data_IF_282358384654
#
_entry.id   IF_282358384654
#
_cell.length_a   1.000
_cell.length_b   1.000
_cell.length_c   1.000
_cell.angle_alpha   90.00
_cell.angle_beta   90.00
_cell.angle_gamma   90.00
#
_symmetry.space_group_name_H-M   'P 1'
#
loop_
_entity.id
_entity.type
_entity.pdbx_description
1 polymer ?
#
# COMPACT_ATOMS: atom_id res chain seq x y z
N UNK A 1 5.14 4.71 -22.51
CA UNK A 1 5.92 4.87 -21.85
C UNK A 1 5.98 3.13 -20.85
N UNK A 2 6.88 2.33 -20.92
CA UNK A 2 6.73 1.47 -19.70
C UNK A 2 6.52 1.78 -18.61
N UNK A 3 5.37 1.17 -17.89
CA UNK A 3 5.07 0.98 -16.74
C UNK A 3 6.24 1.23 -15.66
N UNK A 4 6.80 1.83 -15.74
CA UNK A 4 8.20 2.21 -15.03
C UNK A 4 8.41 1.77 -13.74
N UNK A 5 9.75 1.62 -13.24
CA UNK A 5 10.25 1.12 -12.33
C UNK A 5 9.77 2.80 -11.31
N UNK A 6 9.20 1.85 -9.94
CA UNK A 6 8.74 3.20 -8.91
C UNK A 6 9.97 4.15 -8.44
N UNK A 7 9.40 5.15 -8.47
CA UNK A 7 10.32 6.30 -8.83
C UNK A 7 10.11 6.65 -7.31
N UNK A 8 11.34 6.29 -6.30
CA UNK A 8 11.64 6.80 -5.18
C UNK A 8 11.97 7.95 -4.85
N UNK A 9 11.30 8.80 -3.92
CA UNK A 9 12.13 10.22 -3.66
C UNK A 9 12.03 10.54 -2.13
N UNK A 10 13.01 11.56 -1.52
CA UNK A 10 12.41 11.65 -0.17
C UNK A 10 11.72 12.68 -0.12
N UNK A 11 12.00 13.91 -1.46
CA UNK A 11 11.90 15.14 -1.49
C UNK A 11 10.45 15.41 -2.52
N UNK A 12 9.41 15.80 -2.39
CA UNK A 12 8.40 15.63 -3.09
C UNK A 12 8.55 17.11 -4.37
N UNK A 13 9.39 17.56 -4.71
CA UNK A 13 10.06 18.85 -5.60
C UNK A 13 10.48 17.90 -6.83
N UNK A 14 11.26 16.48 -6.59
CA UNK A 14 11.80 15.80 -7.60
C UNK A 14 11.02 14.53 -7.92
N UNK A 15 9.36 14.37 -7.76
CA UNK A 15 8.54 14.23 -8.10
C UNK A 15 8.43 14.66 -9.54
N UNK A 16 7.58 13.81 -10.96
CA UNK A 16 7.89 14.79 -12.15
C UNK A 16 6.37 15.77 -11.86
N UNK A 17 6.74 16.63 -13.25
CA UNK A 17 6.00 17.72 -13.11
C UNK A 17 4.43 16.84 -14.03
N UNK A 18 3.42 17.37 -12.91
CA UNK A 18 2.20 16.75 -13.47
C UNK A 18 0.77 17.38 -13.16
N UNK A 19 -0.03 18.49 -13.98
CA UNK A 19 -0.90 18.76 -13.20
C UNK A 19 -2.24 17.72 -13.45
N UNK A 20 -2.76 17.75 -11.44
CA UNK A 20 -3.91 16.89 -10.89
C UNK A 20 -4.97 17.53 -11.81
N UNK A 21 -6.19 16.85 -12.49
CA UNK A 21 -6.79 16.85 -12.61
C UNK A 21 -8.35 17.52 -11.25
N UNK A 22 -8.93 18.72 -11.41
CA UNK A 22 -9.48 18.97 -9.72
C UNK A 22 -10.98 18.06 -10.31
N UNK A 23 -11.15 17.82 -8.73
CA UNK A 23 -12.52 17.19 -8.05
C UNK A 23 -13.60 17.25 -9.00
N UNK A 24 -14.19 16.21 -9.26
CA UNK A 24 -14.98 16.02 -10.23
C UNK A 24 -16.19 16.13 -9.19
N UNK A 25 -17.49 16.74 -9.13
CA UNK A 25 -18.07 17.36 -7.80
C UNK A 25 -17.83 16.53 -6.81
N UNK A 26 -17.66 17.95 -5.77
CA UNK A 26 -17.42 17.86 -4.52
C UNK A 26 -18.65 17.18 -3.51
N UNK A 27 -19.68 16.05 -4.00
CA UNK A 27 -20.80 16.27 -3.38
C UNK A 27 -20.78 14.35 -2.94
N UNK A 28 -20.08 13.85 -3.45
CA UNK A 28 -20.46 11.96 -3.38
C UNK A 28 -18.91 11.65 -3.39
N UNK A 29 -18.41 11.54 -2.25
CA UNK A 29 -16.93 10.49 -1.57
C UNK A 29 -17.34 9.21 -0.82
N UNK A 30 -17.18 8.27 -1.04
CA UNK A 30 -17.10 7.10 -0.21
C UNK A 30 -15.83 7.27 0.52
N UNK A 31 -16.07 6.80 2.29
CA UNK A 31 -15.39 7.03 3.16
C UNK A 31 -15.38 5.71 3.63
N UNK A 32 -14.26 4.70 4.16
CA UNK A 32 -14.29 3.58 4.79
C UNK A 32 -13.41 3.66 5.83
N UNK A 33 -13.47 2.91 7.03
CA UNK A 33 -12.38 3.41 8.05
C UNK A 33 -12.32 1.75 8.66
N UNK A 34 -13.69 0.97 7.80
CA UNK A 34 -13.10 -0.75 8.36
C UNK A 34 -13.35 -1.69 7.72
N UNK A 35 -14.20 -2.71 7.74
CA UNK A 35 -14.08 -3.50 6.59
C UNK A 35 -15.64 -3.02 5.26
N UNK A 36 -15.16 -3.53 4.59
CA UNK A 36 -16.20 -3.03 3.71
C UNK A 36 -15.98 -3.47 1.70
N UNK A 37 -17.18 -3.90 1.50
CA UNK A 37 -16.80 -4.42 -0.28
C UNK A 37 -17.71 -3.09 -1.07
N UNK A 38 -17.27 -2.87 -1.67
CA UNK A 38 -17.95 -2.32 -2.66
C UNK A 38 -17.16 -2.55 -4.41
N UNK A 39 -17.77 -2.54 -5.40
CA UNK A 39 -17.37 -3.09 -6.87
C UNK A 39 -16.00 -2.32 -7.32
N UNK A 40 -15.41 -1.34 -6.82
CA UNK A 40 -14.22 -0.87 -6.98
C UNK A 40 -13.53 -0.55 -5.76
N UNK A 41 -13.86 -1.12 -4.61
CA UNK A 41 -13.08 -1.21 -3.09
C UNK A 41 -13.37 -2.25 -2.38
N UNK A 42 -12.00 -3.54 -2.08
CA UNK A 42 -12.73 -4.21 -0.66
C UNK A 42 -11.29 -3.83 0.45
N UNK A 43 -11.85 -3.55 1.55
CA UNK A 43 -11.72 -3.56 2.90
C UNK A 43 -11.38 -4.69 3.74
N UNK A 44 -10.43 -5.38 4.65
CA UNK A 44 -10.20 -6.20 5.53
C UNK A 44 -9.59 -5.99 6.38
N UNK A 45 -10.00 -5.74 7.59
CA UNK A 45 -9.00 -6.18 9.06
C UNK A 45 -8.96 -7.33 10.25
N UNK A 46 -7.92 -8.42 10.03
CA UNK A 46 -7.98 -9.63 10.87
C UNK A 46 -7.19 -9.66 11.90
N UNK A 47 -7.49 -10.35 12.60
CA UNK A 47 -6.81 -11.01 13.66
C UNK A 47 -6.21 -12.74 13.43
N UNK A 48 -5.17 -12.76 13.16
CA UNK A 48 -4.67 -14.47 13.21
C UNK A 48 -3.78 -14.94 14.13
N UNK A 49 -4.14 -14.18 15.53
CA UNK A 49 -3.94 -14.55 16.73
C UNK A 49 -4.70 -15.57 17.14
N UNK A 50 -4.69 -16.17 17.90
CA UNK A 50 -5.24 -17.54 18.62
C UNK A 50 -6.21 -16.58 19.38
N UNK A 51 -7.89 -17.40 19.38
CA UNK A 51 -8.37 -17.28 21.08
C UNK A 51 -8.27 -18.47 21.75
N UNK A 52 -7.80 -17.68 22.73
CA UNK A 52 -7.33 -17.96 24.20
C UNK A 52 -8.49 -19.25 24.93
N UNK A 53 -8.33 -20.17 26.09
CA UNK A 53 -9.04 -20.93 26.65
C UNK A 53 -10.25 -19.71 27.22
N UNK A 54 -9.53 -18.48 27.79
CA UNK A 54 -10.48 -17.94 28.59
C UNK A 54 -11.39 -17.32 27.56
N UNK A 55 -11.68 -17.38 25.74
CA UNK A 55 -12.51 -16.54 24.83
C UNK A 55 -12.07 -15.46 24.48
N UNK A 56 -11.19 -15.06 25.03
CA UNK A 56 -10.30 -14.00 24.77
C UNK A 56 -9.14 -14.08 23.44
N UNK A 57 -9.27 -12.86 22.15
CA UNK A 57 -8.29 -13.15 21.15
C UNK A 57 -6.87 -12.40 21.67
N UNK A 58 -5.52 -13.52 21.51
CA UNK A 58 -4.44 -12.67 21.93
C UNK A 58 -4.05 -11.68 21.03
N UNK A 59 -3.22 -11.07 21.14
CA UNK A 59 -3.17 -9.69 20.40
C UNK A 59 -4.14 -8.01 20.65
N UNK A 60 -4.99 -8.87 21.58
CA UNK A 60 -6.74 -7.61 21.17
C UNK A 60 -6.19 -6.78 22.02
N UNK A 61 -6.66 -5.54 22.01
CA UNK A 61 -6.92 -5.27 20.38
C UNK A 61 -6.74 -5.08 18.28
N UNK A 62 -6.83 -5.18 18.05
CA UNK A 62 -6.30 -5.05 16.80
C UNK A 62 -5.97 -3.80 16.61
N UNK A 63 -4.57 -3.60 16.12
CA UNK A 63 -3.39 -2.42 16.37
C UNK A 63 -3.27 -1.97 14.84
N UNK A 64 -4.09 -2.91 14.34
CA UNK A 64 -3.80 -1.89 12.65
C UNK A 64 -5.82 -1.16 12.21
N UNK A 65 -5.19 0.00 11.83
CA UNK A 65 -6.60 0.83 11.27
C UNK A 65 -6.11 1.54 9.79
N UNK A 66 -7.29 0.95 9.40
CA UNK A 66 -7.14 1.73 7.77
C UNK A 66 -8.23 2.92 7.47
N UNK A 67 -8.08 3.35 6.60
CA UNK A 67 -8.67 4.82 6.12
C UNK A 67 -8.38 4.74 4.76
N UNK A 68 -9.73 4.82 3.84
CA UNK A 68 -9.87 4.73 2.32
C UNK A 68 -11.19 6.15 1.95
N UNK A 69 -10.71 6.87 1.48
CA UNK A 69 -11.90 8.08 0.50
C UNK A 69 -11.54 7.70 -0.62
N UNK A 70 -12.95 7.86 -1.26
CA UNK A 70 -13.03 7.76 -2.80
C UNK A 70 -13.74 8.51 -3.56
N UNK A 71 -13.40 9.52 -4.24
CA UNK A 71 -13.99 10.15 -5.31
C UNK A 71 -13.90 9.64 -6.74
N UNK A 72 -14.63 10.37 -7.80
CA UNK A 72 -14.57 10.42 -9.00
C UNK A 72 -13.01 10.08 -9.85
N UNK A 73 -12.36 10.90 -9.50
CA UNK A 73 -10.74 11.15 -10.43
C UNK A 73 -9.82 11.06 -8.72
N UNK A 74 -10.04 10.42 -8.02
CA UNK A 74 -9.33 10.31 -7.19
C UNK A 74 -9.60 9.27 -5.44
N UNK A 75 -8.34 9.48 -5.11
CA UNK A 75 -8.48 8.05 -3.75
C UNK A 75 -7.30 8.67 -3.16
N UNK A 76 -7.99 7.91 -1.62
CA UNK A 76 -6.43 8.45 -0.78
C UNK A 76 -7.24 7.15 0.18
N UNK A 77 -6.37 6.45 0.51
CA UNK A 77 -5.56 5.33 1.12
C UNK A 77 -4.94 5.42 2.23
N UNK A 78 -5.02 4.75 3.27
CA UNK A 78 -4.40 4.52 4.08
C UNK A 78 -4.02 3.34 5.25
N UNK A 79 -3.10 2.70 5.89
CA UNK A 79 -3.03 1.89 6.37
C UNK A 79 -1.64 2.14 7.82
N UNK A 80 -2.26 1.97 8.98
CA UNK A 80 -1.41 2.40 9.96
C UNK A 80 -1.33 1.07 10.91
N UNK A 81 -0.57 0.18 11.25
CA UNK A 81 -0.08 -0.80 11.84
C UNK A 81 0.71 -0.73 13.26
N UNK A 82 -0.05 -0.87 14.29
CA UNK A 82 0.42 -0.27 15.69
C UNK A 82 1.79 -0.94 15.64
N UNK A 83 2.56 -0.62 16.19
CA UNK A 83 4.14 -1.21 16.54
C UNK A 83 3.68 -2.36 17.85
N UNK A 84 4.42 -3.51 18.18
CA UNK A 84 3.20 -4.33 19.06
C UNK A 84 2.09 -4.59 18.87
N UNK A 85 1.32 -4.79 19.98
CA UNK A 85 0.32 -5.35 19.76
C UNK A 85 -0.45 -4.45 21.51
N UNK A 86 -1.75 -4.45 21.58
CA UNK A 86 -2.40 -4.06 23.20
C UNK A 86 -3.06 -2.60 22.44
N UNK A 87 -3.56 -1.83 23.64
CA UNK A 87 -4.07 -0.47 23.79
C UNK A 87 -3.44 0.66 23.38
N UNK A 88 -1.78 0.23 23.38
CA UNK A 88 -1.09 1.45 23.35
C UNK A 88 -0.96 1.57 21.61
N UNK A 89 -0.28 0.73 21.44
CA UNK A 89 0.00 0.74 20.05
C UNK A 89 -1.51 1.02 18.93
N UNK A 90 -2.77 0.38 19.28
CA UNK A 90 -3.95 0.59 18.81
C UNK A 90 -4.06 1.83 18.44
N UNK A 91 -4.18 2.62 19.99
CA UNK A 91 -4.67 3.98 19.81
C UNK A 91 -3.41 4.86 19.19
N UNK A 92 -2.14 4.23 19.09
CA UNK A 92 -1.40 5.28 18.10
C UNK A 92 -1.84 5.00 16.47
N UNK A 93 -2.26 3.88 16.24
CA UNK A 93 -2.64 4.29 14.63
C UNK A 93 -3.77 4.35 14.65
N UNK A 94 -4.99 4.22 15.74
CA UNK A 94 -6.17 4.87 15.88
C UNK A 94 -6.01 6.46 15.16
N UNK A 95 -5.17 7.20 16.19
CA UNK A 95 -4.85 8.32 16.48
C UNK A 95 -3.76 9.16 14.94
N UNK A 96 -3.15 8.50 14.51
CA UNK A 96 -2.61 8.57 13.39
C UNK A 96 -3.84 8.38 11.87
N UNK A 97 -4.47 8.04 12.09
CA UNK A 97 -5.75 7.59 10.74
C UNK A 97 -6.84 8.37 10.90
N UNK A 98 -6.46 8.99 11.99
CA UNK A 98 -7.97 10.11 12.53
C UNK A 98 -7.28 11.25 12.23
N UNK A 99 -5.97 11.78 12.12
CA UNK A 99 -5.70 12.86 11.84
C UNK A 99 -4.83 12.96 10.29
N UNK A 100 -4.99 11.97 9.97
CA UNK A 100 -4.26 12.05 8.02
C UNK A 100 -5.62 11.63 7.35
N UNK A 101 -6.69 11.55 8.15
CA UNK A 101 -8.08 11.56 7.35
C UNK A 101 -8.58 12.68 7.46
N UNK A 102 -8.50 13.42 8.66
CA UNK A 102 -9.10 14.40 8.86
C UNK A 102 -8.26 16.11 7.97
N UNK A 103 -6.76 15.52 7.84
CA UNK A 103 -6.10 16.50 6.96
C UNK A 103 -6.63 16.39 5.85
N UNK A 104 -6.51 15.42 4.98
CA UNK A 104 -7.12 15.38 3.76
C UNK A 104 -8.65 16.06 3.79
N UNK A 105 -9.49 15.96 4.20
CA UNK A 105 -11.01 15.70 4.34
C UNK A 105 -10.86 17.28 3.72
N UNK A 106 -10.21 18.57 4.87
CA UNK A 106 -10.22 19.66 4.14
C UNK A 106 -9.54 19.85 3.25
N UNK A 107 -8.32 19.29 2.65
CA UNK A 107 -7.35 20.10 1.26
C UNK A 107 -7.65 19.50 0.51
N UNK A 108 -8.42 18.51 0.00
CA UNK A 108 -8.71 17.95 -1.60
C UNK A 108 -8.42 18.83 -2.44
N UNK A 109 -9.22 20.18 -2.40
CA UNK A 109 -9.41 21.14 -3.37
C UNK A 109 -8.10 21.65 -3.64
N UNK A 110 -6.79 21.49 -3.01
CA UNK A 110 -5.80 22.19 -2.88
C UNK A 110 -4.44 21.39 -3.83
N UNK A 111 -5.09 19.93 -3.60
CA UNK A 111 -4.27 19.43 -4.96
C UNK A 111 -4.02 19.41 -5.84
N UNK A 112 -3.49 20.06 -6.58
CA UNK A 112 -3.47 20.90 -8.34
C UNK A 112 -2.48 20.20 -8.63
N UNK A 113 -1.23 19.42 -8.63
CA UNK A 113 0.05 19.24 -8.68
C UNK A 113 0.11 17.87 -8.20
N UNK A 114 0.96 17.27 -8.97
CA UNK A 114 1.58 16.08 -8.25
C UNK A 114 2.60 16.66 -7.10
N UNK A 115 3.33 17.30 -7.06
CA UNK A 115 4.25 17.94 -6.06
C UNK A 115 3.17 18.46 -4.68
N UNK A 116 1.87 19.22 -5.19
CA UNK A 116 1.19 19.52 -3.87
C UNK A 116 0.90 17.65 -3.18
N UNK A 117 0.25 17.30 -3.82
CA UNK A 117 -0.25 15.93 -3.36
C UNK A 117 1.04 15.59 -2.44
N UNK A 118 2.44 15.22 -2.63
CA UNK A 118 3.60 14.81 -1.96
C UNK A 118 3.67 15.84 -1.15
N UNK A 119 3.56 17.52 -1.19
CA UNK A 119 3.52 18.23 0.04
C UNK A 119 2.64 17.65 1.14
N UNK A 120 1.57 17.64 0.68
CA UNK A 120 0.67 17.32 1.49
C UNK A 120 0.12 16.15 2.16
N UNK A 121 0.79 14.97 1.34
CA UNK A 121 1.01 13.58 1.72
C UNK A 121 1.77 13.46 3.15
N UNK A 122 3.25 14.36 3.00
CA UNK A 122 4.40 14.36 3.94
C UNK A 122 3.58 15.05 5.41
N UNK A 123 2.95 16.16 4.86
CA UNK A 123 2.67 16.29 6.16
C UNK A 123 1.46 15.96 6.48
N UNK A 124 0.41 15.60 6.41
CA UNK A 124 -0.27 14.17 6.87
C UNK A 124 -0.08 13.11 7.92
N UNK A 125 1.29 13.24 7.18
CA UNK A 125 2.26 12.22 8.56
C UNK A 125 2.50 13.18 9.58
N UNK A 126 2.98 14.44 9.08
CA UNK A 126 3.68 14.98 10.71
C UNK A 126 2.08 15.67 11.67
N UNK A 127 1.07 15.71 10.48
CA UNK A 127 -0.06 15.59 11.66
C UNK A 127 -0.55 14.69 12.19
N UNK A 128 -0.29 13.25 12.02
CA UNK A 128 -0.49 11.70 12.57
C UNK A 128 0.37 11.48 13.40
N UNK A 129 1.64 12.37 13.50
CA UNK A 129 3.06 12.01 14.60
C UNK A 129 2.36 12.87 15.90
N UNK A 130 1.94 14.35 15.68
CA UNK A 130 1.72 14.96 16.88
C UNK A 130 -0.26 14.87 17.61
N UNK A 131 -0.89 14.21 16.62
CA UNK A 131 -1.73 13.77 16.71
C UNK A 131 -1.34 12.03 18.35
N UNK A 132 -0.59 11.74 17.51
CA UNK A 132 -0.23 10.32 18.34
C UNK A 132 0.19 11.01 19.88
N UNK A 133 0.91 11.87 20.08
CA UNK A 133 1.38 12.68 21.59
C UNK A 133 0.52 13.69 21.71
N UNK A 134 -0.66 13.97 21.29
CA UNK A 134 -1.57 15.18 22.03
C UNK A 134 -2.20 14.71 23.00
N UNK A 135 -1.74 15.37 24.07
CA UNK A 135 -2.65 15.03 25.22
C UNK A 135 -2.52 13.94 26.23
N UNK A 136 -0.88 13.75 25.84
CA UNK A 136 -0.16 12.52 26.98
C UNK A 136 0.21 13.38 28.38
N UNK A 137 0.21 13.35 29.80
CA UNK A 137 1.10 13.50 30.86
C UNK A 137 2.17 13.49 30.30
N UNK A 138 2.90 11.89 29.97
CA UNK A 138 4.29 11.74 29.48
C UNK A 138 3.78 11.31 28.25
N UNK A 139 4.73 11.81 27.36
CA UNK A 139 4.16 11.33 25.87
C UNK A 139 5.18 9.85 25.69
N UNK A 140 5.70 9.49 26.41
CA UNK A 140 6.15 7.85 26.50
C UNK A 140 4.82 7.02 27.16
N UNK A 141 3.89 7.75 27.49
CA UNK A 141 2.48 6.64 27.04
C UNK A 141 2.19 6.66 26.16
N UNK A 142 2.09 7.29 24.92
CA UNK A 142 1.62 6.84 23.85
C UNK A 142 2.25 5.70 23.21
N UNK A 143 1.82 5.07 22.45
CA UNK A 143 1.99 4.06 21.39
C UNK A 143 2.91 4.57 20.06
N UNK A 144 3.39 3.61 19.36
CA UNK A 144 3.69 4.16 18.05
C UNK A 144 3.34 2.87 16.95
N UNK A 145 3.34 3.61 15.82
CA UNK A 145 2.61 3.03 14.45
C UNK A 145 3.34 3.16 13.56
N UNK A 146 3.31 2.08 12.20
CA UNK A 146 3.97 2.85 11.28
C UNK A 146 2.52 3.59 10.45
N UNK A 147 3.17 4.32 9.03
CA UNK A 147 1.93 4.62 8.35
C UNK A 147 2.20 4.51 6.82
N UNK A 148 1.41 3.95 6.17
CA UNK A 148 1.38 3.88 4.79
C UNK A 148 0.22 5.23 4.15
N UNK A 149 0.51 6.24 3.72
CA UNK A 149 -0.17 6.80 3.26
C UNK A 149 -0.61 6.94 1.66
N UNK A 150 -1.78 6.24 0.76
CA UNK A 150 -1.56 6.49 -0.49
C UNK A 150 -2.25 7.86 -1.41
N UNK A 151 -2.61 8.10 -2.51
CA UNK A 151 -3.16 8.71 -3.44
C UNK A 151 -2.97 8.08 -4.79
N UNK A 152 -4.23 8.03 -5.28
CA UNK A 152 -4.35 7.65 -6.39
C UNK A 152 -4.64 9.20 -7.31
N UNK A 153 -4.30 9.32 -8.01
CA UNK A 153 -4.71 10.99 -8.83
C UNK A 153 -4.83 10.71 -10.56
N UNK A 154 -5.90 11.60 -10.89
CA UNK A 154 -6.11 11.21 -12.28
C UNK A 154 -5.57 12.79 -12.80
N UNK A 155 -4.60 13.04 -14.13
CA UNK A 155 -3.54 13.85 -14.55
C UNK A 155 -4.54 14.45 -15.48
N UNK A 156 -4.38 16.10 -16.12
CA UNK A 156 -5.13 16.67 -16.80
C UNK A 156 -4.08 15.57 -18.36
N UNK A 157 -5.11 15.83 -19.48
CA UNK A 157 -4.58 15.78 -20.37
C UNK A 157 -4.04 17.32 -21.13
N UNK A 158 -2.68 16.80 -21.64
CA UNK A 158 -2.16 17.84 -22.40
C UNK A 158 -2.89 17.78 -23.49
N UNK A 159 -4.22 19.95 -23.39
CA UNK A 159 -4.81 20.23 -23.83
C UNK A 159 -4.43 20.09 -25.51
N UNK A 160 -5.13 19.26 -26.35
CA UNK A 160 -5.30 19.88 -27.88
C UNK A 160 -5.78 21.23 -28.04
N UNK A 161 -4.03 22.06 -27.67
CA UNK A 161 -4.25 23.39 -28.18
C UNK A 161 -5.62 23.88 -28.91
N UNK A 162 -6.51 24.53 -28.52
CA UNK A 162 -8.33 25.44 -28.85
C UNK A 162 -7.56 25.95 -30.01
N UNK A 163 -7.07 25.68 -31.54
CA UNK A 163 -7.19 26.56 -32.58
C UNK A 163 -8.53 27.09 -32.76
N UNK A 164 -8.89 27.84 -32.22
CA UNK A 164 -9.69 28.61 -32.69
C UNK A 164 -9.22 29.95 -32.72
N UNK A 165 -8.42 30.42 -34.34
CA UNK A 165 -8.48 31.41 -35.23
C UNK A 165 -8.69 31.19 -36.89
N UNK A 166 -9.82 31.45 -37.23
CA UNK A 166 -9.40 32.59 -38.17
C UNK A 166 -9.28 31.64 -39.81
N UNK A 167 -10.53 31.57 -40.08
CA UNK A 167 -10.73 31.27 -41.72
C UNK A 167 -9.38 32.23 -42.87
N UNK A 168 -8.83 31.66 -43.76
CA UNK A 168 -8.22 31.84 -45.17
C UNK A 168 -8.52 30.90 -45.63
N UNK A 169 -9.29 30.74 -46.73
CA UNK A 169 -8.96 29.94 -48.60
C UNK A 169 -8.26 30.70 -49.09
N UNK A 170 -7.00 29.25 -49.52
CA UNK A 170 -6.33 29.28 -51.05
C UNK A 170 -6.30 28.10 -52.21
N UNK A 171 -5.80 27.71 -52.51
CA UNK A 171 -6.08 26.33 -53.08
C UNK A 171 -4.64 25.99 -53.57
N UNK A 172 -3.94 24.90 -53.89
CA UNK A 172 -3.66 23.87 -54.84
C UNK A 172 -1.68 23.74 -54.65
N UNK A 173 -1.61 22.31 -54.85
CA UNK A 173 -0.97 21.33 -55.28
C UNK A 173 -0.15 20.36 -54.91
N UNK A 174 -0.85 19.04 -55.66
CA UNK A 174 -0.34 17.79 -55.42
C UNK A 174 1.03 17.58 -54.60
N UNK A 175 1.37 16.87 -53.84
CA UNK A 175 2.53 15.63 -53.40
C UNK A 175 2.36 14.72 -52.38
N UNK A 176 3.06 13.61 -53.76
CA UNK A 176 2.74 11.76 -52.78
C UNK A 176 4.08 12.47 -51.41
N UNK A 177 3.85 11.90 -50.59
CA UNK A 177 4.90 11.34 -49.38
C UNK A 177 4.42 10.82 -48.11
N UNK A 178 4.88 9.64 -48.21
CA UNK A 178 5.27 8.96 -46.84
C UNK A 178 4.24 8.66 -45.61
N UNK A 179 3.65 7.50 -45.62
CA UNK A 179 2.67 7.35 -44.37
C UNK A 179 3.92 6.77 -43.04
N UNK A 180 4.68 8.30 -42.22
CA UNK A 180 4.38 7.97 -41.27
C UNK A 180 4.23 7.91 -39.84
N UNK A 181 3.39 6.65 -40.09
CA UNK A 181 3.06 6.46 -38.57
C UNK A 181 3.68 6.91 -37.65
N UNK A 182 2.93 8.30 -37.09
CA UNK A 182 3.38 8.72 -35.32
C UNK A 182 2.78 7.80 -34.54
N UNK A 183 3.49 6.88 -33.67
CA UNK A 183 2.64 6.47 -32.71
C UNK A 183 2.89 7.30 -31.70
N UNK A 184 1.48 8.17 -31.75
CA UNK A 184 0.65 9.28 -30.63
C UNK A 184 1.01 8.42 -29.68
N UNK A 185 2.27 7.80 -28.37
CA UNK A 185 1.95 7.54 -27.59
C UNK A 185 0.66 8.48 -26.87
N UNK A 186 0.05 8.02 -26.09
CA UNK A 186 -0.84 8.94 -25.39
C UNK A 186 -0.24 9.06 -23.93
N UNK A 187 -0.54 10.60 -23.21
CA UNK A 187 0.10 10.89 -21.87
C UNK A 187 -0.61 10.04 -20.98
N UNK A 188 0.63 9.79 -19.92
CA UNK A 188 -0.41 8.60 -19.01
C UNK A 188 -1.56 9.75 -18.17
N UNK A 189 -2.71 9.02 -17.82
CA UNK A 189 -3.86 9.55 -17.55
C UNK A 189 -3.47 9.51 -15.85
N UNK A 190 -3.09 8.47 -14.98
CA UNK A 190 -3.49 7.95 -13.49
C UNK A 190 -2.26 8.07 -12.92
N UNK A 191 -1.66 8.26 -11.66
CA UNK A 191 -0.60 8.19 -10.82
C UNK A 191 -0.90 7.80 -9.56
N UNK A 192 -0.10 6.55 -8.91
CA UNK A 192 -0.45 6.46 -7.60
C UNK A 192 1.07 7.23 -6.32
N UNK A 193 0.85 7.83 -5.84
CA UNK A 193 1.46 8.42 -5.08
C UNK A 193 1.21 7.79 -3.21
N UNK A 194 2.87 7.27 -3.12
CA UNK A 194 2.49 6.73 -1.85
C UNK A 194 3.91 7.36 -0.64
N UNK A 195 3.51 8.00 0.62
CA UNK A 195 4.26 7.67 1.81
C UNK A 195 4.32 6.30 2.57
N UNK A 196 5.72 5.89 2.77
CA UNK A 196 5.68 4.83 3.91
C UNK A 196 6.33 5.49 4.95
N UNK A 197 6.11 5.52 6.06
CA UNK A 197 7.39 5.22 7.29
C UNK A 197 6.84 3.40 8.32
N UNK A 198 7.89 2.98 8.36
CA UNK A 198 7.90 1.20 8.82
C UNK A 198 7.62 0.70 7.85
N UNK A 199 7.22 -0.66 7.67
CA UNK A 199 7.30 -2.09 6.51
C UNK A 199 6.61 -2.18 5.99
N UNK A 200 4.44 -1.31 6.07
CA UNK A 200 3.66 -1.94 5.38
C UNK A 200 4.02 -1.70 4.25
N UNK A 201 3.13 -2.36 3.23
CA UNK A 201 3.64 -2.19 1.57
C UNK A 201 2.29 -2.42 1.10
N UNK A 202 3.11 -1.60 -0.02
CA UNK A 202 2.25 -0.81 -1.57
C UNK A 202 2.36 -2.15 -2.70
N UNK A 203 1.51 -2.53 -3.19
CA UNK A 203 1.23 -3.23 -4.66
C UNK A 203 0.78 -2.19 -5.72
N UNK A 204 0.80 -2.60 -7.37
CA UNK A 204 0.55 -2.00 -7.95
C UNK A 204 0.14 -3.06 -8.84
N UNK A 205 -1.43 -3.87 -9.00
CA UNK A 205 -1.41 -5.01 -9.73
C UNK A 205 -1.99 -4.41 -11.18
N UNK A 206 -1.35 -4.52 -12.22
CA UNK A 206 -1.96 -4.57 -13.62
C UNK A 206 -2.65 -5.29 -13.67
N UNK A 207 -4.19 -4.84 -14.56
CA UNK A 207 -4.75 -5.65 -14.85
C UNK A 207 -4.39 -5.72 -16.60
N UNK A 208 -3.98 -5.14 -17.03
CA UNK A 208 -3.37 -5.59 -19.00
C UNK A 208 -2.43 -6.18 -18.79
N UNK A 209 -1.23 -6.06 -18.12
CA UNK A 209 -0.11 -6.75 -18.10
C UNK A 209 -0.63 -8.21 -17.37
N UNK A 210 -1.04 -8.20 -16.08
CA UNK A 210 -1.41 -9.61 -15.44
C UNK A 210 0.04 -9.39 -14.65
N UNK A 211 0.20 -8.29 -13.93
CA UNK A 211 1.58 -8.29 -13.26
C UNK A 211 1.26 -7.56 -11.82
N UNK A 212 2.44 -7.89 -11.09
CA UNK A 212 2.07 -7.07 -9.48
C UNK A 212 3.55 -6.28 -9.28
N UNK A 213 3.79 -5.31 -8.95
CA UNK A 213 4.68 -4.22 -8.55
C UNK A 213 4.35 -4.14 -7.42
N UNK A 214 5.81 -4.36 -6.45
CA UNK A 214 5.74 -3.70 -4.98
C UNK A 214 6.57 -2.33 -5.51
N UNK A 215 5.50 -0.99 -4.88
CA UNK A 215 5.64 -0.04 -5.79
C UNK A 215 6.32 0.54 -3.72
N UNK A 216 6.61 -0.45 -2.93
CA UNK A 216 7.67 0.09 -2.00
C UNK A 216 8.53 -1.02 -1.32
N UNK A 217 9.06 -0.90 -2.45
CA UNK A 217 10.49 -1.98 -2.43
C UNK A 217 11.72 -1.68 -1.66
N UNK A 218 11.99 -1.87 -1.09
CA UNK A 218 12.79 -1.26 -0.31
C UNK A 218 12.64 -0.39 0.91
N UNK A 219 11.62 -0.57 1.34
CA UNK A 219 10.83 0.39 2.23
C UNK A 219 11.75 -0.20 3.50
N UNK A 220 11.41 -1.56 3.84
CA UNK A 220 12.06 -2.18 5.01
C UNK A 220 13.83 -2.72 4.69
N UNK A 221 14.82 -2.33 4.93
CA UNK A 221 16.09 -2.41 5.15
C UNK A 221 16.60 -3.36 5.91
N UNK A 222 16.13 -3.80 7.28
CA UNK A 222 16.36 -4.72 8.30
C UNK A 222 15.73 -5.73 8.20
N UNK A 223 16.17 -6.99 7.10
CA UNK A 223 15.57 -8.27 7.32
C UNK A 223 15.95 -9.38 8.49
N UNK A 224 16.53 -8.96 9.25
CA UNK A 224 16.95 -10.27 10.40
C UNK A 224 16.51 -10.18 11.29
N UNK A 225 15.99 -8.80 11.97
CA UNK A 225 14.77 -8.26 13.26
C UNK A 225 13.43 -7.83 12.49
N UNK A 226 12.63 -8.58 12.62
CA UNK A 226 10.93 -8.98 12.43
C UNK A 226 10.07 -7.64 13.42
N UNK A 227 10.74 -6.95 14.29
CA UNK A 227 10.27 -6.15 14.65
C UNK A 227 10.91 -4.92 15.28
N UNK A 228 11.57 -4.46 14.09
CA UNK A 228 12.06 -2.98 13.61
C UNK A 228 11.41 -3.05 12.22
N UNK A 229 10.53 -1.99 12.27
CA UNK A 229 9.67 -1.95 10.95
C UNK A 229 10.61 -0.71 9.92
N UNK A 230 11.46 -0.52 10.54
CA UNK A 230 12.35 0.67 10.09
C UNK A 230 12.83 1.73 10.35
N UNK A 231 11.10 2.02 10.56
CA UNK A 231 10.56 3.33 10.87
C UNK A 231 9.34 3.48 11.58
N UNK A 232 8.35 4.89 12.49
CA UNK A 232 7.31 4.22 13.02
C UNK A 232 7.31 6.04 13.72
N UNK A 233 5.98 6.20 13.91
CA UNK A 233 5.39 7.40 14.19
C UNK A 233 4.75 6.92 15.70
N UNK A 234 4.97 8.69 16.12
CA UNK A 234 4.90 8.34 17.89
C UNK A 234 6.26 8.60 18.39
N UNK A 235 6.23 8.25 19.72
CA UNK A 235 7.49 8.80 20.64
C UNK A 235 8.49 7.69 20.63
N UNK A 236 9.46 7.65 19.70
CA UNK A 236 10.46 6.84 19.65
C UNK A 236 12.32 7.72 20.00
N UNK A 237 12.54 8.32 19.27
CA UNK A 237 13.74 8.97 19.04
C UNK A 237 14.07 10.29 19.97
N UNK A 238 15.18 10.60 21.09
CA UNK A 238 15.45 11.60 21.55
C UNK A 238 14.36 12.43 22.07
N UNK A 239 13.70 13.26 22.20
CA UNK A 239 12.77 13.96 22.91
C UNK A 239 11.50 13.33 22.77
N UNK A 240 11.08 12.32 22.41
CA UNK A 240 9.91 11.59 22.04
C UNK A 240 9.84 12.14 20.03
N UNK A 241 10.74 12.04 19.13
CA UNK A 241 10.87 12.54 18.09
C UNK A 241 10.26 11.05 17.30
N UNK A 242 9.98 10.98 15.73
CA UNK A 242 9.30 9.94 15.35
C UNK A 242 10.76 9.17 14.76
N UNK A 243 10.73 7.90 14.71
CA UNK A 243 11.82 7.91 13.97
C UNK A 243 11.31 7.14 12.22
N UNK A 244 11.95 8.33 11.85
CA UNK A 244 12.02 8.51 10.38
C UNK A 244 13.01 7.94 9.23
N UNK A 245 13.77 6.96 9.83
CA UNK A 245 15.19 6.47 8.96
C UNK A 245 14.88 5.78 7.75
N UNK A 246 13.48 5.48 7.35
CA UNK A 246 13.20 5.00 6.23
C UNK A 246 11.41 5.46 5.38
N UNK A 247 11.43 6.53 5.63
CA UNK A 247 10.70 7.70 5.21
C UNK A 247 10.98 7.91 3.50
N UNK A 248 9.66 7.37 2.94
CA UNK A 248 9.85 7.03 1.79
C UNK A 248 9.16 7.93 0.83
N UNK A 249 8.84 8.97 -0.19
CA UNK A 249 7.88 8.87 -1.21
C UNK A 249 8.51 7.81 -2.21
N UNK A 250 6.89 7.26 -3.06
CA UNK A 250 6.83 6.17 -4.07
C UNK A 250 6.06 6.57 -5.29
N UNK A 251 6.28 6.61 -6.47
CA UNK A 251 5.27 6.97 -7.24
C UNK A 251 5.36 6.53 -8.45
N UNK A 252 4.57 5.81 -9.19
CA UNK A 252 4.14 4.99 -9.89
C UNK A 252 3.25 5.06 -10.79
N UNK A 253 3.18 5.47 -12.37
CA UNK A 253 2.03 5.30 -13.38
C UNK A 253 1.42 4.27 -13.13
N UNK A 254 0.24 4.20 -13.48
CA UNK A 254 -1.34 3.34 -13.75
C UNK A 254 -2.01 3.10 -14.53
N UNK A 255 -2.82 2.44 -15.03
CA UNK A 255 -3.75 2.52 -15.92
C UNK A 255 -5.18 2.58 -15.46
N UNK A 256 -5.86 2.55 -15.83
CA UNK A 256 -7.45 2.33 -15.57
C UNK A 256 -7.91 0.95 -15.59
N UNK A 257 -8.78 0.15 -14.38
CA UNK A 257 -8.60 -0.85 -14.05
C UNK A 257 -7.95 -1.68 -13.23
N UNK A 258 -6.02 -0.96 -13.24
CA UNK A 258 -5.59 -1.60 -12.09
C UNK A 258 -6.00 -1.54 -10.86
N UNK A 259 -4.79 -2.38 -9.91
CA UNK A 259 -5.27 -2.54 -8.48
C UNK A 259 -4.48 -1.42 -7.92
N UNK A 260 -4.64 -0.55 -6.84
CA UNK A 260 -3.95 0.06 -5.58
C UNK A 260 -4.42 -1.18 -4.47
N UNK A 261 -3.64 -1.84 -4.36
CA UNK A 261 -3.14 -2.60 -3.29
C UNK A 261 -2.48 -2.02 -1.87
N UNK A 262 -2.78 -1.75 -1.08
CA UNK A 262 -1.95 -1.87 0.04
C UNK A 262 -1.99 -2.48 1.63
N UNK A 263 -1.40 -2.70 2.14
CA UNK A 263 -1.02 -3.95 3.14
C UNK A 263 -0.18 -3.55 4.17
N UNK A 264 -0.63 -4.31 5.54
CA UNK A 264 0.47 -4.28 6.78
C UNK A 264 1.11 -5.87 6.66
N UNK A 265 2.06 -5.57 8.06
CA UNK A 265 2.98 -6.62 7.97
C UNK A 265 2.08 -8.34 8.25
N UNK A 266 1.55 -7.98 8.68
CA UNK A 266 0.34 -9.46 9.19
C UNK A 266 -0.22 -9.89 7.85
N UNK A 267 0.30 -9.29 6.67
CA UNK A 267 -0.31 -9.62 5.08
C UNK A 267 1.28 -10.31 4.37
N UNK A 268 1.97 -9.04 4.63
CA UNK A 268 3.41 -9.42 3.37
C UNK A 268 4.43 -10.45 4.22
N UNK A 269 4.55 -10.63 5.31
CA UNK A 269 5.08 -11.53 6.19
C UNK A 269 4.88 -12.94 5.99
N UNK A 270 3.18 -12.77 5.91
CA UNK A 270 2.36 -14.56 4.99
C UNK A 270 2.82 -14.55 3.47
N UNK A 271 3.27 -13.83 3.03
CA UNK A 271 3.60 -14.03 0.94
C UNK A 271 5.43 -14.57 1.47
N UNK A 272 6.13 -13.97 2.35
CA UNK A 272 7.52 -14.07 2.24
C UNK A 272 7.90 -15.64 2.47
N UNK A 273 8.68 -16.06 1.99
CA UNK A 273 9.47 -17.82 1.43
C UNK A 273 9.73 -18.14 2.74
N UNK A 274 10.40 -17.43 3.70
CA UNK A 274 11.02 -17.88 4.99
C UNK A 274 10.12 -18.24 5.71
N UNK A 275 9.14 -17.16 6.21
CA UNK A 275 7.75 -17.35 6.81
C UNK A 275 7.01 -18.33 6.62
N UNK A 276 6.76 -18.67 4.89
CA UNK A 276 6.10 -20.27 4.74
C UNK A 276 6.95 -21.56 4.57
N UNK A 277 8.12 -21.12 5.49
CA UNK A 277 9.15 -22.05 5.42
C UNK A 277 9.57 -22.89 4.35
N UNK A 278 9.87 -22.13 3.18
CA UNK A 278 10.53 -22.53 2.05
C UNK A 278 11.72 -22.40 2.22
N UNK A 279 12.31 -23.53 1.52
CA UNK A 279 13.79 -23.26 1.52
C UNK A 279 14.58 -22.67 0.62
N UNK A 280 15.55 -21.85 -0.17
CA UNK A 280 16.35 -21.20 -1.53
C UNK A 280 15.80 -22.23 -2.95
N UNK A 281 16.28 -23.26 -2.26
CA UNK A 281 16.34 -24.24 -3.34
C UNK A 281 14.88 -24.59 -4.05
N UNK A 282 13.78 -24.59 -2.61
CA UNK A 282 12.44 -24.75 -3.14
C UNK A 282 11.93 -23.77 -4.47
N UNK A 283 12.76 -22.73 -3.96
CA UNK A 283 12.05 -21.13 -4.57
C UNK A 283 13.52 -20.90 -5.54
N UNK A 284 13.91 -21.80 -6.40
CA UNK A 284 15.14 -21.49 -7.21
C UNK A 284 15.89 -20.96 -7.09
N UNK A 285 16.61 -20.78 -6.06
CA UNK A 285 17.81 -19.74 -5.46
C UNK A 285 18.85 -20.75 -5.04
N UNK A 286 20.16 -20.78 -5.68
CA UNK A 286 21.51 -20.77 -5.57
C UNK A 286 22.46 -20.60 -3.71
N UNK A 287 21.88 -21.55 -3.15
CA UNK A 287 22.12 -21.19 -2.04
C UNK A 287 21.30 -21.89 -0.91
N UNK A 288 22.30 -23.11 0.28
CA UNK A 288 21.93 -24.46 1.04
C UNK A 288 20.76 -23.47 2.16
N UNK A 289 21.22 -22.24 2.67
CA UNK A 289 20.58 -21.93 3.46
C UNK A 289 20.19 -20.17 3.49
N UNK A 290 19.14 -19.45 3.70
CA UNK A 290 18.64 -18.32 3.62
C UNK A 290 20.00 -17.01 3.85
N UNK A 291 20.66 -17.72 5.54
CA UNK A 291 21.81 -17.22 5.89
C UNK A 291 22.89 -16.79 4.62
N UNK A 292 23.14 -17.73 3.86
CA UNK A 292 24.68 -17.21 3.08
C UNK A 292 24.13 -16.41 1.71
N UNK A 293 23.23 -16.31 1.63
CA UNK A 293 22.51 -14.90 0.67
C UNK A 293 22.89 -13.71 1.05
N UNK A 294 23.72 -12.74 0.55
CA UNK A 294 24.09 -11.52 0.34
C UNK A 294 23.05 -10.59 0.58
N UNK A 295 22.89 -9.57 1.65
CA UNK A 295 21.80 -9.05 1.84
C UNK A 295 20.57 -8.06 0.70
N UNK A 296 21.26 -7.94 -0.20
CA UNK A 296 20.72 -7.56 -1.25
C UNK A 296 20.40 -8.33 -2.38
N UNK A 297 20.30 -10.06 -2.51
CA UNK A 297 19.81 -10.91 -2.92
C UNK A 297 19.11 -11.33 -2.91
N UNK A 298 19.30 -11.67 -1.12
CA UNK A 298 17.99 -11.82 0.31
C UNK A 298 16.53 -11.13 -0.14
N UNK A 299 16.74 -9.93 -0.33
CA UNK A 299 15.86 -8.78 -0.84
C UNK A 299 15.45 -9.34 -2.04
N UNK A 300 16.24 -9.33 -2.92
CA UNK A 300 15.63 -9.35 -4.32
C UNK A 300 14.84 -10.59 -4.49
N UNK A 301 15.37 -11.84 -4.00
CA UNK A 301 15.13 -13.23 -3.50
C UNK A 301 13.21 -12.96 -3.04
N UNK A 302 13.36 -12.67 -1.82
CA UNK A 302 12.06 -12.10 -1.02
C UNK A 302 10.52 -11.41 -1.97
N UNK A 303 11.58 -10.68 -2.57
CA UNK A 303 10.64 -9.64 -3.23
C UNK A 303 10.14 -10.27 -4.57
N UNK A 304 10.55 -10.71 -5.15
CA UNK A 304 10.69 -12.07 -6.48
C UNK A 304 9.63 -13.11 -6.11
N UNK A 305 9.54 -13.54 -4.96
CA UNK A 305 8.52 -14.72 -4.40
C UNK A 305 7.36 -14.19 -4.02
N UNK A 306 7.61 -13.08 -2.99
CA UNK A 306 5.83 -12.58 -3.26
C UNK A 306 5.53 -12.08 -4.41
N UNK A 307 6.05 -11.27 -4.75
CA UNK A 307 5.62 -11.11 -6.27
C UNK A 307 4.82 -11.79 -6.97
N UNK A 308 5.67 -13.36 -7.22
CA UNK A 308 4.61 -14.67 -7.91
C UNK A 308 3.97 -14.94 -7.36
N UNK A 309 4.03 -15.19 -6.05
CA UNK A 309 2.84 -15.46 -5.26
C UNK A 309 1.51 -14.98 -5.01
N UNK A 310 1.49 -13.44 -5.46
CA UNK A 310 0.70 -12.42 -5.26
C UNK A 310 0.12 -12.73 -6.63
N UNK A 311 0.50 -13.07 -7.73
CA UNK A 311 0.58 -12.88 -9.23
C UNK A 311 -0.25 -14.30 -9.64
N UNK A 312 0.28 -15.44 -8.67
CA UNK A 312 -0.22 -16.37 -8.73
C UNK A 312 -1.71 -16.44 -8.58
N UNK A 313 -1.63 -16.31 -6.66
CA UNK A 313 -3.12 -15.96 -6.09
C UNK A 313 -4.33 -15.00 -7.14
N UNK A 314 -3.69 -14.09 -7.88
CA UNK A 314 -4.70 -13.00 -8.28
C UNK A 314 -4.94 -13.55 -9.70
N UNK A 315 -3.91 -14.12 -10.34
CA UNK A 315 -4.00 -14.46 -12.19
C UNK A 315 -4.53 -15.97 -11.99
N UNK A 316 -4.69 -17.05 -11.18
CA UNK A 316 -4.64 -18.63 -11.52
C UNK A 316 -5.74 -18.82 -12.39
N UNK A 317 -6.82 -18.01 -12.03
CA UNK A 317 -7.81 -18.52 -13.04
C UNK A 317 -8.32 -17.33 -14.37
N UNK A 318 -7.88 -18.26 -15.31
CA UNK A 318 -7.70 -17.44 -16.85
C UNK A 318 -9.33 -16.97 -16.96
N UNK A 319 -10.45 -17.53 -16.43
CA UNK A 319 -11.78 -16.28 -16.50
C UNK A 319 -12.68 -15.83 -15.54
N UNK A 320 -11.83 -15.81 -14.26
CA UNK A 320 -12.10 -14.92 -13.63
C UNK A 320 -12.08 -13.87 -13.28
N UNK A 321 -13.14 -12.95 -13.06
CA UNK A 321 -13.10 -11.51 -13.01
C UNK A 321 -12.37 -10.85 -12.37
N UNK A 322 -11.21 -10.17 -12.13
CA UNK A 322 -10.24 -9.50 -11.38
C UNK A 322 -11.14 -8.55 -10.76
N UNK A 323 -11.53 -8.64 -9.55
CA UNK A 323 -12.27 -7.67 -8.32
C UNK A 323 -11.59 -7.58 -7.14
N UNK A 324 -11.54 -6.29 -6.67
CA UNK A 324 -10.85 -5.73 -4.90
C UNK A 324 -11.33 -6.81 -4.24
N UNK A 325 -12.58 -7.18 -4.37
CA UNK A 325 -13.23 -8.16 -3.12
C UNK A 325 -12.52 -9.68 -2.98
N UNK A 326 -11.96 -10.29 -4.47
CA UNK A 326 -11.74 -11.93 -5.19
C UNK A 326 -10.51 -11.54 -4.26
N UNK A 327 -9.62 -10.51 -4.55
CA UNK A 327 -8.30 -10.32 -4.09
C UNK A 327 -8.06 -10.28 -2.87
N UNK A 328 -8.63 -9.59 -1.93
CA UNK A 328 -9.08 -9.24 -0.40
C UNK A 328 -8.88 -10.93 0.22
N UNK A 329 -10.16 -11.43 -0.24
CA UNK A 329 -10.38 -12.62 0.01
C UNK A 329 -9.34 -13.42 0.32
N UNK A 330 -8.83 -14.13 -0.99
CA UNK A 330 -7.94 -14.75 -1.73
C UNK A 330 -5.91 -14.73 -0.65
N UNK A 331 -6.33 -12.86 -0.13
CA UNK A 331 -5.11 -12.91 0.86
C UNK A 331 -5.39 -13.05 2.38
N UNK A 332 -7.14 -12.58 2.64
CA UNK A 332 -7.01 -13.25 4.06
C UNK A 332 -6.95 -14.54 3.88
N UNK A 333 -8.19 -15.38 3.29
CA UNK A 333 -7.93 -16.90 2.98
C UNK A 333 -6.53 -17.91 3.52
N UNK A 334 -5.63 -16.74 2.26
CA UNK A 334 -4.17 -17.27 2.73
C UNK A 334 -3.34 -17.11 3.81
N UNK A 335 -3.39 -15.98 4.06
CA UNK A 335 -2.93 -15.76 5.29
C UNK A 335 -3.66 -16.36 7.07
N UNK A 336 -4.82 -16.82 6.50
CA UNK A 336 -5.12 -17.58 7.46
C UNK A 336 -4.62 -18.98 7.48
N UNK A 337 -4.92 -19.60 6.50
CA UNK A 337 -4.46 -20.61 6.47
C UNK A 337 -3.23 -20.91 6.58
N UNK A 338 -2.24 -20.33 6.19
CA UNK A 338 -0.64 -20.81 6.46
C UNK A 338 -0.67 -20.71 7.91
N UNK A 339 -1.41 -19.88 8.84
CA UNK A 339 -0.57 -19.52 10.38
C UNK A 339 -1.44 -20.92 10.78
N UNK A 340 -2.60 -21.05 10.50
CA UNK A 340 -3.48 -22.05 11.18
C UNK A 340 -2.70 -22.83 12.29
N UNK A 341 -1.36 -23.80 11.59
CA UNK A 341 -0.98 -24.43 12.58
C UNK A 341 -0.48 -23.58 14.08
N UNK A 342 0.37 -22.94 13.45
CA UNK A 342 0.79 -21.88 15.01
C UNK A 342 -0.29 -21.50 15.36
N UNK A 343 -1.38 -21.00 14.94
CA UNK A 343 -2.69 -20.69 16.05
C UNK A 343 -2.98 -21.56 16.76
N UNK A 344 -2.97 -22.93 16.64
CA UNK A 344 -3.71 -23.99 16.96
C UNK A 344 -2.55 -24.31 17.93
N UNK A 345 -1.44 -24.74 17.37
CA UNK A 345 -0.97 -24.91 19.07
C UNK A 345 -0.38 -23.72 19.56
N UNK A 346 -0.62 -22.63 19.48
CA UNK A 346 -0.70 -21.70 20.60
C UNK A 346 -2.37 -21.87 21.58
N UNK A 347 -3.38 -21.83 20.89
CA UNK A 347 -4.19 -22.64 21.52
C UNK A 347 -4.64 -23.80 22.83
N UNK A 348 -3.63 -24.83 22.07
CA UNK A 348 -3.10 -25.83 23.20
C UNK A 348 -2.58 -25.22 24.23
N UNK A 349 -1.51 -24.50 23.76
CA UNK A 349 -0.03 -24.11 24.64
C UNK A 349 -0.49 -22.58 25.02
N UNK A 350 -1.37 -21.84 25.45
CA UNK A 350 -1.41 -20.80 25.58
C UNK A 350 -0.25 -20.48 26.14
N UNK A 351 0.27 -20.56 27.30
CA UNK A 351 1.67 -20.04 27.90
C UNK A 351 2.62 -19.86 26.99
N UNK A 352 2.86 -20.61 25.30
CA UNK A 352 4.02 -20.70 25.13
C UNK A 352 4.18 -19.53 24.07
N UNK A 353 4.97 -19.41 23.12
CA UNK A 353 4.97 -18.30 22.20
C UNK A 353 5.39 -19.21 20.66
N UNK A 354 4.77 -18.25 20.13
CA UNK A 354 5.25 -19.20 18.27
C UNK A 354 6.03 -19.61 17.86
N UNK A 355 5.87 -21.15 18.00
CA UNK A 355 6.88 -21.84 17.25
C UNK A 355 7.93 -20.97 15.98
N UNK A 356 8.97 -21.56 16.72
CA UNK A 356 10.59 -20.59 15.17
C UNK A 356 10.62 -21.39 14.00
N UNK A 357 9.90 -22.95 14.16
CA UNK A 357 9.88 -23.71 13.12
C UNK A 357 8.54 -23.33 11.77
N UNK A 358 9.06 -23.25 11.07
CA UNK A 358 8.36 -22.58 9.68
C UNK A 358 7.49 -23.43 8.93
N UNK A 359 8.67 -24.48 8.75
CA UNK A 359 8.43 -25.63 7.89
C UNK A 359 7.46 -26.40 8.83
N UNK A 360 7.04 -26.71 9.92
CA UNK A 360 5.63 -27.51 11.27
C UNK A 360 4.65 -26.25 10.54
N UNK A 361 4.79 -24.84 11.23
CA UNK A 361 4.23 -24.05 11.63
C UNK A 361 4.69 -22.53 10.49
N UNK A 362 4.66 -22.86 9.79
CA UNK A 362 4.24 -21.53 8.32
C UNK A 362 3.46 -20.34 8.82
N UNK A 363 4.07 -19.16 8.31
CA UNK A 363 3.38 -17.98 8.45
C UNK A 363 3.11 -17.68 9.69
N UNK A 364 3.56 -16.13 9.97
CA UNK A 364 3.58 -15.32 11.51
C UNK A 364 1.90 -14.88 11.66
N UNK A 365 1.85 -14.85 12.57
CA UNK A 365 0.21 -14.53 13.05
C UNK A 365 0.54 -12.92 13.62
N UNK A 366 -0.19 -12.37 13.11
CA UNK A 366 -0.39 -10.46 13.03
C UNK A 366 -1.63 -9.95 12.83
N UNK A 367 -2.17 -8.78 13.24
CA UNK A 367 -2.71 -8.34 12.92
C UNK A 367 -2.76 -7.85 11.25
N UNK A 368 -3.97 -8.41 10.14
CA UNK A 368 -3.72 -8.60 8.77
C UNK A 368 -4.70 -7.43 8.02
N UNK A 369 -4.34 -6.75 7.42
CA UNK A 369 -4.74 -5.40 7.02
C UNK A 369 -4.74 -5.32 5.62
N UNK A 370 -6.00 -5.41 4.55
CA UNK A 370 -6.00 -5.52 3.15
C UNK A 370 -6.80 -4.01 2.84
N UNK A 371 -6.20 -3.37 1.65
CA UNK A 371 -6.62 -2.35 1.15
C UNK A 371 -6.76 -2.53 -0.08
N UNK A 372 -7.58 -2.68 -1.18
CA UNK A 372 -7.67 -3.27 -2.63
C UNK A 372 -8.81 -2.20 -2.80
N UNK A 373 -7.92 -0.93 -4.07
CA UNK A 373 -9.03 -0.14 -4.48
C UNK A 373 -8.71 -0.14 -6.35
N UNK A 374 -9.65 -0.16 -6.98
CA UNK A 374 -9.52 -0.36 -8.32
C UNK A 374 -9.64 0.82 -8.87
N UNK A 375 -8.46 1.31 -9.71
CA UNK A 375 -8.40 2.72 -10.32
C UNK A 375 -9.18 3.33 -11.68
N UNK A 376 -9.55 4.08 -11.56
CA UNK A 376 -10.17 4.56 -12.62
C UNK A 376 -12.05 4.30 -12.87
N UNK A 377 -12.29 3.77 -11.94
CA UNK A 377 -13.46 3.01 -12.05
C UNK A 377 -14.40 3.61 -10.58
N UNK A 378 -14.31 4.89 -10.60
CA UNK A 378 -15.17 5.40 -9.32
C UNK A 378 -16.59 4.82 -10.27
N UNK A 379 -17.57 4.26 -9.42
CA UNK A 379 -19.19 4.02 -9.76
C UNK A 379 -19.16 4.09 -10.86
N UNK A 380 -20.43 3.37 -10.68
CA UNK A 380 -21.15 3.25 -12.61
C UNK A 380 -22.42 4.75 -12.01
N UNK A 381 -22.77 4.75 -10.73
CA UNK A 381 -23.29 5.90 -10.00
C UNK A 381 -22.59 7.40 -9.99
N UNK A 382 -21.39 7.45 -9.63
CA UNK A 382 -21.05 8.68 -9.50
C UNK A 382 -20.90 9.95 -10.78
#
# INVERSE_FOLDING_TARGET
MTLGVPIVVLQYDQLPHFNVTNLKSSTQSIQVDSDSDQPFLSTRSISTYPTLPGGEKDGDPIADKLFVQVHKNRAVLAIADGCNWGKRPAMAARDAIAAFAEYFNERQNEINTLQDAGHFLLRAFCEAHNKIVEGKPDIWEAGTTTLLGGLVLEFESPSSSSSSSSSNKDENTGGEEGSSGSNQQSSPKWGFLCASVGDCKAFLVSHKRKEATDVTNGNRCNLSDTRDPGGRLGPYVGQGWPDLRNLKLYFTFCEENDIALIVSDGVHDNLDPIMLGKTPDEVNIDAKVWEDLHQDDLLRAKTQFMKSLLEEMIFNSPDEKITPTDITNKIIDHCSTVTKNAREFMQEFPNKKQPNDYREYPGKMDHTTVVAYKIGSGNPSF
#
